data_IF_555077157352
#
_entry.id   IF_555077157352
#
_cell.length_a   1.000
_cell.length_b   1.000
_cell.length_c   1.000
_cell.angle_alpha   90.00
_cell.angle_beta   90.00
_cell.angle_gamma   90.00
#
_symmetry.space_group_name_H-M   'P 1'
#
loop_
_entity.id
_entity.type
_entity.pdbx_description
1 polymer ?
#
# COMPACT_ATOMS: atom_id res chain seq x y z
N UNK A 1 6.68 3.69 3.83
CA UNK A 1 6.15 2.37 3.86
C UNK A 1 4.47 2.00 4.57
N UNK A 2 4.03 0.62 4.20
CA UNK A 2 3.15 0.47 4.68
C UNK A 2 2.71 0.52 6.37
N UNK A 3 1.19 -0.36 6.68
CA UNK A 3 0.91 0.15 7.84
C UNK A 3 -0.19 0.13 8.64
N UNK A 4 -1.02 0.01 7.72
CA UNK A 4 -2.53 0.20 7.49
C UNK A 4 -2.91 1.39 8.39
N UNK A 5 -3.21 1.69 9.20
CA UNK A 5 -3.84 3.35 9.98
C UNK A 5 -3.02 3.60 10.68
N UNK A 6 -1.89 3.20 10.81
CA UNK A 6 -0.58 3.89 11.34
C UNK A 6 0.14 4.87 9.83
N UNK A 7 -0.68 4.82 8.75
CA UNK A 7 -0.63 5.60 7.49
C UNK A 7 -1.14 6.97 7.93
N UNK A 8 -1.48 7.50 8.72
CA UNK A 8 -2.11 9.09 8.97
C UNK A 8 -1.13 9.16 9.26
N UNK A 9 -0.14 8.80 10.07
CA UNK A 9 1.59 9.44 10.16
C UNK A 9 2.34 10.15 8.76
N UNK A 10 2.26 9.01 8.05
CA UNK A 10 2.62 9.44 6.53
C UNK A 10 1.85 10.64 5.99
N UNK A 11 0.69 10.40 5.77
CA UNK A 11 -0.82 11.52 5.18
C UNK A 11 0.36 12.80 5.99
N UNK A 12 -0.12 13.13 7.87
CA UNK A 12 0.69 14.00 7.93
C UNK A 12 2.28 14.41 7.40
N UNK A 13 3.14 13.56 7.15
CA UNK A 13 4.29 14.14 6.69
C UNK A 13 4.12 14.72 5.23
N UNK A 14 3.52 13.79 4.37
CA UNK A 14 3.12 14.46 2.61
C UNK A 14 2.19 15.73 3.12
N UNK A 15 1.31 16.04 3.71
CA UNK A 15 0.47 17.56 4.18
C UNK A 15 1.73 19.03 4.33
N UNK A 16 2.55 18.30 5.44
CA UNK A 16 3.64 19.20 5.23
C UNK A 16 4.56 19.26 4.13
N UNK A 17 4.60 18.57 3.42
CA UNK A 17 5.91 18.88 2.36
C UNK A 17 4.92 19.73 1.39
N UNK A 18 3.41 19.04 1.19
CA UNK A 18 2.87 20.09 0.43
C UNK A 18 2.74 21.49 0.59
N UNK A 19 2.22 21.98 2.34
CA UNK A 19 2.70 23.04 3.11
C UNK A 19 3.94 23.57 2.32
N UNK A 20 5.29 23.05 2.15
CA UNK A 20 6.34 23.49 2.42
C UNK A 20 6.79 23.82 0.95
N UNK A 21 6.17 22.87 -0.25
CA UNK A 21 6.38 23.08 -1.59
C UNK A 21 7.45 22.17 -1.68
N UNK A 22 7.80 21.23 -0.68
CA UNK A 22 8.58 20.62 -1.30
C UNK A 22 8.11 19.29 -2.24
N UNK A 23 8.97 18.49 -3.27
CA UNK A 23 8.67 17.72 -4.11
C UNK A 23 9.80 16.76 -4.19
N UNK A 24 9.67 15.88 -4.76
CA UNK A 24 10.06 14.65 -4.88
C UNK A 24 10.16 13.79 -6.51
N UNK A 25 10.98 13.51 -6.92
CA UNK A 25 11.79 13.16 -8.66
C UNK A 25 10.70 11.55 -8.43
N UNK A 26 11.10 11.39 -7.47
CA UNK A 26 10.10 9.85 -7.64
C UNK A 26 9.47 9.42 -6.22
N UNK A 27 8.70 8.44 -6.21
CA UNK A 27 7.81 7.75 -4.71
C UNK A 27 7.56 6.15 -5.20
N UNK A 28 8.33 5.72 -4.09
CA UNK A 28 7.86 3.93 -4.12
C UNK A 28 6.97 3.96 -3.21
N UNK A 29 5.27 3.66 -3.46
CA UNK A 29 4.51 3.00 -2.05
C UNK A 29 4.57 1.67 -1.62
N UNK A 30 4.09 1.55 -0.56
CA UNK A 30 3.64 0.10 -0.45
C UNK A 30 2.59 0.02 0.84
N UNK A 31 1.36 -0.70 0.31
CA UNK A 31 0.68 -0.64 1.14
C UNK A 31 -0.45 0.52 1.26
N UNK A 32 -0.72 0.76 2.63
CA UNK A 32 -1.47 2.28 2.71
C UNK A 32 -0.12 3.59 2.21
N UNK A 33 1.03 2.97 2.35
CA UNK A 33 2.02 4.35 1.64
C UNK A 33 1.66 4.64 -0.10
N UNK A 34 0.84 3.67 -0.62
CA UNK A 34 0.99 3.84 -1.73
C UNK A 34 -0.33 5.14 -2.26
N UNK A 35 -1.21 4.69 -1.36
CA UNK A 35 -2.33 5.43 -1.04
C UNK A 35 -2.37 7.13 -0.58
N UNK A 36 -1.02 6.95 0.45
CA UNK A 36 -0.49 8.34 0.72
C UNK A 36 -0.21 9.13 -0.08
N UNK A 37 0.34 8.16 -1.09
CA UNK A 37 1.69 8.79 -2.05
C UNK A 37 0.83 9.33 -3.16
N UNK A 38 -0.23 8.87 -4.04
CA UNK A 38 -0.99 9.20 -4.74
C UNK A 38 -1.73 10.16 -4.55
N UNK A 39 -2.03 10.28 -3.13
CA UNK A 39 -2.96 11.43 -2.73
C UNK A 39 -1.69 12.95 -2.55
N UNK A 40 -0.53 12.39 -2.77
CA UNK A 40 0.31 13.76 -2.25
C UNK A 40 0.48 13.99 -4.03
N UNK A 41 0.86 13.28 -4.66
CA UNK A 41 1.35 13.36 -6.02
C UNK A 41 0.18 13.76 -7.25
N UNK A 42 -1.45 13.91 -6.37
CA UNK A 42 -2.61 14.22 -6.96
C UNK A 42 -2.58 15.65 -6.42
N UNK A 43 -1.58 16.23 -5.40
CA UNK A 43 -2.01 17.56 -5.06
C UNK A 43 -3.08 17.58 -3.95
N UNK A 44 -3.40 16.95 -3.12
CA UNK A 44 -4.42 16.53 -2.30
C UNK A 44 -4.18 16.31 -1.04
N UNK A 45 -4.03 17.75 -0.52
CA UNK A 45 -4.12 18.53 0.79
C UNK A 45 -5.23 17.55 1.72
N UNK A 46 -4.99 16.88 2.92
CA UNK A 46 -5.65 16.37 3.77
C UNK A 46 -6.64 15.09 3.50
N UNK A 47 -6.71 14.81 2.08
CA UNK A 47 -7.61 13.58 2.04
C UNK A 47 -6.85 12.63 2.52
N UNK A 48 -5.80 12.56 2.86
CA UNK A 48 -5.68 10.77 3.19
C UNK A 48 -5.97 11.33 4.47
N UNK A 49 -5.56 12.64 5.59
CA UNK A 49 -6.51 12.81 7.11
C UNK A 49 -7.83 12.17 7.33
N UNK A 50 -8.91 13.13 5.99
CA UNK A 50 -10.06 12.10 6.19
C UNK A 50 -10.21 11.21 5.75
N UNK A 51 -9.56 10.40 5.46
CA UNK A 51 -9.74 9.06 5.22
C UNK A 51 -9.66 8.20 6.65
N UNK A 52 -8.43 8.61 7.29
CA UNK A 52 -7.72 7.54 8.45
C UNK A 52 -8.79 8.53 9.81
N UNK A 53 -9.58 9.54 9.55
CA UNK A 53 -10.05 9.79 10.57
C UNK A 53 -11.71 9.82 10.83
N UNK A 54 -12.29 9.89 9.76
CA UNK A 54 -13.88 9.17 8.56
C UNK A 54 -13.78 7.92 8.61
N UNK A 55 -13.75 8.00 7.31
CA UNK A 55 -13.97 6.63 6.57
C UNK A 55 -13.15 5.16 7.34
N UNK A 56 -12.06 5.05 7.55
CA UNK A 56 -11.43 4.29 8.37
C UNK A 56 -12.55 3.56 9.32
N UNK A 57 -13.16 4.28 10.15
CA UNK A 57 -14.36 4.06 11.34
C UNK A 57 -15.24 3.16 10.81
N UNK A 58 -15.86 3.60 9.02
CA UNK A 58 -17.34 3.13 8.61
C UNK A 58 -17.09 1.41 8.76
N UNK A 59 -18.18 0.58 9.04
CA UNK A 59 -18.17 -0.48 9.14
C UNK A 59 -17.75 -1.73 7.47
N UNK A 60 -18.43 -0.58 6.51
CA UNK A 60 -18.48 -1.04 5.52
C UNK A 60 -16.51 -1.05 5.03
N UNK A 61 -15.85 -0.34 5.74
CA UNK A 61 -14.00 -0.55 5.70
C UNK A 61 -13.91 -1.87 6.05
N UNK A 62 -13.80 -2.24 7.35
CA UNK A 62 -13.85 -3.18 8.05
C UNK A 62 -14.66 -3.47 9.18
N UNK A 63 -14.75 -5.11 8.77
CA UNK A 63 -16.19 -5.71 9.82
C UNK A 63 -15.92 -6.99 9.40
N UNK A 64 -16.53 -8.14 10.42
CA UNK A 64 -16.62 -9.41 10.88
C UNK A 64 -17.67 -9.46 9.19
N UNK A 65 -19.04 -8.97 9.13
CA UNK A 65 -19.81 -9.27 7.95
C UNK A 65 -18.94 -9.25 7.01
N UNK A 66 -18.00 -8.23 6.19
CA UNK A 66 -17.27 -8.39 5.22
C UNK A 66 -16.35 -9.89 5.36
N UNK A 67 -15.68 -10.32 6.64
CA UNK A 67 -14.96 -11.29 6.59
C UNK A 67 -15.96 -12.55 6.83
N UNK A 68 -16.72 -12.71 6.61
CA UNK A 68 -18.11 -13.55 6.17
C UNK A 68 -18.82 -13.93 5.00
N UNK A 69 -18.84 -12.87 4.25
CA UNK A 69 -19.10 -12.44 2.86
C UNK A 69 -18.59 -12.45 2.26
N UNK A 70 -17.88 -11.54 2.29
CA UNK A 70 -16.07 -11.65 1.29
C UNK A 70 -14.77 -12.37 1.28
N UNK A 71 -14.83 -12.73 2.33
CA UNK A 71 -13.62 -13.75 2.95
C UNK A 71 -12.28 -12.30 3.19
N UNK A 72 -12.74 -11.66 3.55
CA UNK A 72 -11.88 -10.80 3.35
C UNK A 72 -12.14 -9.65 4.95
N UNK A 73 -11.46 -9.07 5.46
CA UNK A 73 -11.94 -8.40 6.89
C UNK A 73 -12.07 -7.12 6.53
N UNK A 74 -11.07 -6.22 5.58
CA UNK A 74 -10.81 -5.25 4.90
C UNK A 74 -11.35 -5.61 3.57
N UNK A 75 -12.08 -3.90 3.46
CA UNK A 75 -12.90 -3.98 1.96
C UNK A 75 -12.24 -3.01 0.78
N UNK A 76 -11.36 -3.83 0.03
CA UNK A 76 -10.63 -2.75 -0.62
C UNK A 76 -11.26 -1.97 -1.56
N UNK A 77 -12.22 -3.06 -2.15
CA UNK A 77 -13.40 -2.18 -2.89
C UNK A 77 -13.91 -1.15 -2.92
N UNK A 78 -14.39 -1.20 -1.26
CA UNK A 78 -15.04 0.10 -0.87
C UNK A 78 -14.44 1.18 -0.56
N UNK A 79 -12.77 0.88 -0.51
CA UNK A 79 -11.72 1.89 -0.61
C UNK A 79 -11.39 2.50 -1.69
N UNK A 80 -11.26 1.78 -2.65
CA UNK A 80 -10.56 2.16 -3.86
C UNK A 80 -11.00 2.08 -4.80
N UNK A 81 -12.63 1.53 -5.13
CA UNK A 81 -13.75 1.04 -5.90
C UNK A 81 -15.10 2.30 -5.84
N UNK A 82 -15.12 2.57 -4.42
CA UNK A 82 -16.78 3.48 -4.02
C UNK A 82 -15.56 4.84 -3.72
N UNK A 83 -15.15 4.49 -2.74
CA UNK A 83 -14.72 5.99 -1.92
C UNK A 83 -13.90 6.98 -2.71
N UNK A 84 -12.76 6.50 -3.45
CA UNK A 84 -12.09 6.66 -4.50
C UNK A 84 -12.01 7.38 -5.86
N UNK A 85 -13.35 7.07 -6.02
CA UNK A 85 -13.91 6.68 -7.94
C UNK A 85 -14.22 8.37 -8.01
N UNK A 86 -13.93 9.12 -9.22
CA UNK A 86 -15.05 10.26 -9.52
C UNK A 86 -15.81 10.81 -9.15
N UNK A 87 -16.74 9.81 -8.73
CA UNK A 87 -18.19 10.14 -8.37
C UNK A 87 -18.12 9.84 -6.90
N UNK A 88 -17.32 9.54 -5.87
CA UNK A 88 -16.93 8.81 -4.91
C UNK A 88 -17.07 10.08 -4.07
N UNK A 89 -17.24 9.76 -2.62
CA UNK A 89 -16.79 10.73 -1.19
C UNK A 89 -15.72 11.49 -0.90
N UNK A 90 -14.54 10.54 -1.38
CA UNK A 90 -13.51 10.73 -1.18
C UNK A 90 -12.55 10.62 -2.58
N UNK A 91 -12.57 11.31 -3.50
CA UNK A 91 -12.09 10.83 -5.16
C UNK A 91 -10.68 11.48 -5.00
N UNK A 92 -9.70 10.85 -5.58
CA UNK A 92 -8.23 10.80 -5.72
C UNK A 92 -8.53 11.20 -7.34
N UNK A 93 -8.11 12.33 -7.32
CA UNK A 93 -7.83 13.60 -8.64
C UNK A 93 -6.78 12.48 -9.47
N UNK A 94 -7.35 11.54 -10.43
CA UNK A 94 -6.66 11.38 -11.20
C UNK A 94 -6.07 12.29 -12.04
N UNK A 95 -6.50 12.88 -13.09
CA UNK A 95 -5.82 13.90 -13.70
C UNK A 95 -4.72 14.64 -13.15
N UNK A 96 -4.67 15.26 -11.92
CA UNK A 96 -3.46 16.11 -11.35
C UNK A 96 -2.34 14.97 -10.94
N UNK A 97 -2.65 13.57 -10.54
CA UNK A 97 -1.62 12.68 -10.26
C UNK A 97 -0.86 12.25 -11.83
N UNK A 98 -1.95 12.24 -12.60
CA UNK A 98 -1.17 11.98 -13.98
C UNK A 98 -0.25 12.96 -14.77
N UNK A 99 -0.78 13.98 -14.45
CA UNK A 99 0.06 14.94 -14.55
C UNK A 99 1.17 15.44 -13.98
N UNK A 100 1.52 15.15 -12.77
CA UNK A 100 2.41 15.41 -11.97
C UNK A 100 3.72 14.80 -12.43
N UNK A 101 4.64 15.19 -12.78
CA UNK A 101 6.05 15.09 -13.14
C UNK A 101 6.74 13.64 -12.00
N UNK A 102 6.51 13.67 -11.13
CA UNK A 102 6.98 12.82 -10.10
C UNK A 102 6.63 11.11 -10.79
N UNK A 103 8.12 10.60 -10.78
CA UNK A 103 7.68 9.16 -11.32
C UNK A 103 7.36 8.35 -9.86
N UNK A 104 6.05 7.42 -10.15
CA UNK A 104 5.56 6.57 -9.07
C UNK A 104 5.49 5.52 -9.24
N UNK A 105 5.83 4.57 -7.99
CA UNK A 105 5.60 2.81 -8.07
C UNK A 105 5.23 2.48 -7.09
N UNK A 106 4.61 1.47 -7.26
CA UNK A 106 3.60 0.82 -5.87
C UNK A 106 3.90 -0.85 -5.72
N UNK A 107 4.02 -1.36 -4.84
CA UNK A 107 5.05 -2.34 -4.95
C UNK A 107 3.66 -3.16 -4.03
N UNK A 108 3.57 -4.45 -5.27
CA UNK A 108 2.63 -5.85 -4.81
C UNK A 108 3.52 -6.64 -4.81
N UNK A 109 3.18 -7.89 -4.74
CA UNK A 109 3.77 -9.43 -4.47
C UNK A 109 3.09 -10.11 -5.31
N UNK A 110 3.70 -11.05 -6.26
CA UNK A 110 3.08 -11.72 -6.76
C UNK A 110 2.57 -13.10 -6.02
N UNK A 111 1.56 -13.90 -6.17
CA UNK A 111 1.24 -14.26 -4.63
C UNK A 111 1.72 -16.23 -5.07
N UNK A 112 1.63 -16.55 -6.15
CA UNK A 112 2.39 -17.95 -6.25
C UNK A 112 3.88 -17.41 -6.46
N UNK A 113 4.39 -16.74 -7.55
CA UNK A 113 5.98 -16.65 -7.70
C UNK A 113 6.71 -16.17 -6.21
N UNK A 114 5.99 -15.21 -5.61
CA UNK A 114 6.87 -14.77 -3.94
C UNK A 114 7.43 -13.69 -5.01
N UNK A 115 7.62 -12.95 -6.29
CA UNK A 115 8.39 -12.01 -6.53
C UNK A 115 7.57 -10.73 -6.41
N UNK A 116 8.56 -9.66 -6.32
CA UNK A 116 8.26 -8.59 -5.85
C UNK A 116 7.95 -8.09 -7.51
N UNK A 117 6.71 -7.06 -7.44
CA UNK A 117 6.23 -6.47 -8.65
C UNK A 117 6.07 -4.80 -8.44
N UNK A 118 7.12 -4.23 -9.09
CA UNK A 118 6.71 -2.38 -9.25
C UNK A 118 5.70 -1.87 -10.29
N UNK A 119 4.44 -1.62 -10.11
CA UNK A 119 3.64 -0.88 -10.62
C UNK A 119 3.95 0.47 -10.38
N UNK A 120 4.07 0.96 -12.10
CA UNK A 120 4.32 2.52 -12.17
C UNK A 120 2.96 3.03 -12.39
N UNK A 121 3.30 4.34 -12.62
CA UNK A 121 2.19 5.16 -13.17
C UNK A 121 0.69 4.74 -14.16
N UNK A 122 1.70 4.02 -15.45
CA UNK A 122 0.92 3.96 -16.24
C UNK A 122 -0.10 2.81 -16.00
N UNK A 123 0.40 1.85 -14.65
CA UNK A 123 -0.45 0.78 -14.67
C UNK A 123 -1.99 1.52 -13.95
N UNK A 124 -2.12 3.35 -13.74
CA UNK A 124 -3.12 3.57 -13.21
C UNK A 124 -4.07 4.31 -14.18
N UNK A 125 -5.14 3.91 -13.63
CA UNK A 125 -6.23 4.64 -14.98
C UNK A 125 -7.11 5.30 -13.58
N UNK A 126 -7.91 6.41 -14.52
CA UNK A 126 -9.32 6.67 -13.62
C UNK A 126 -10.16 5.75 -13.53
N UNK A 127 -10.78 5.99 -11.89
CA UNK A 127 -11.62 5.15 -11.42
C UNK A 127 -11.16 3.52 -11.23
N UNK A 128 -9.78 3.26 -11.90
CA UNK A 128 -9.42 1.73 -11.68
C UNK A 128 -8.14 1.86 -11.10
N UNK A 129 -7.79 1.44 -9.63
CA UNK A 129 -7.44 1.63 -8.81
C UNK A 129 -6.51 0.39 -8.18
N UNK A 130 -6.74 -0.39 -9.22
CA UNK A 130 -6.37 -2.46 -8.80
C UNK A 130 -4.67 -2.43 -8.44
N UNK A 131 -4.02 -1.66 -8.64
CA UNK A 131 -2.75 -1.50 -8.18
C UNK A 131 -2.69 -1.25 -6.84
N UNK A 132 -3.41 -0.72 -6.28
CA UNK A 132 -3.37 -0.05 -4.91
C UNK A 132 -3.96 -1.27 -3.97
N UNK A 133 -5.30 -1.90 -4.79
CA UNK A 133 -5.78 -2.94 -4.21
C UNK A 133 -4.78 -4.25 -3.96
N UNK A 134 -4.10 -4.22 -4.94
CA UNK A 134 -3.01 -5.33 -5.02
C UNK A 134 -2.16 -4.93 -4.13
N UNK A 135 -1.35 -3.79 -3.78
CA UNK A 135 -0.45 -3.64 -2.91
C UNK A 135 -1.04 -3.97 -1.38
N UNK A 136 -2.26 -3.86 -1.37
CA UNK A 136 -2.97 -3.64 0.46
C UNK A 136 -3.67 -4.60 0.56
N UNK A 137 -3.35 -5.69 -0.21
CA UNK A 137 -4.07 -6.99 0.22
C UNK A 137 -3.17 -7.98 0.73
N UNK A 138 -3.68 -7.85 2.01
CA UNK A 138 -2.62 -8.38 3.01
C UNK A 138 -3.41 -10.12 4.03
N UNK A 139 -2.30 -10.78 3.37
CA UNK A 139 -2.83 -12.17 4.20
C UNK A 139 -4.01 -12.29 5.14
N UNK A 140 -4.86 -13.34 4.98
CA UNK A 140 -5.53 -13.59 6.45
C UNK A 140 -6.57 -12.30 6.69
N UNK A 141 -6.12 -10.92 6.25
CA UNK A 141 -7.16 -9.78 6.46
C UNK A 141 -8.19 -10.01 5.02
N UNK A 142 -7.03 -10.69 3.75
CA UNK A 142 -7.78 -9.79 2.32
C UNK A 142 -7.42 -10.98 1.74
N UNK A 143 -7.96 -11.76 0.83
CA UNK A 143 -7.91 -12.55 -0.34
C UNK A 143 -6.66 -11.71 -1.19
N UNK A 144 -5.88 -12.36 -1.93
CA UNK A 144 -4.89 -11.74 -2.80
C UNK A 144 -5.76 -11.20 -4.24
N UNK A 145 -5.11 -10.46 -4.45
CA UNK A 145 -6.23 -9.25 -5.72
C UNK A 145 -5.69 -10.08 -7.07
N UNK A 146 -6.14 -9.76 -7.85
CA UNK A 146 -6.15 -10.60 -9.38
C UNK A 146 -6.23 -9.18 -10.21
N UNK A 147 -4.97 -8.98 -10.69
CA UNK A 147 -4.89 -8.28 -11.76
C UNK A 147 -4.59 -9.03 -13.30
N UNK A 148 -5.31 -8.79 -14.61
CA UNK A 148 -4.70 -9.82 -15.75
C UNK A 148 -4.79 -11.28 -15.49
N UNK A 149 -5.21 -12.01 -14.39
CA UNK A 149 -4.99 -13.53 -14.42
C UNK A 149 -3.89 -13.67 -13.39
N UNK A 150 -3.20 -12.74 -12.73
CA UNK A 150 -1.94 -13.31 -11.29
C UNK A 150 -2.65 -12.45 -10.61
N UNK A 151 -2.66 -13.36 -8.98
CA UNK A 151 -2.95 -13.15 -7.96
C UNK A 151 -2.22 -12.66 -7.07
N UNK A 152 -2.15 -11.09 -6.42
CA UNK A 152 -1.29 -10.64 -5.80
C UNK A 152 -1.94 -10.21 -4.32
N UNK A 153 -0.57 -10.25 -3.60
CA UNK A 153 -0.42 -10.19 -1.99
C UNK A 153 -0.23 -8.56 -1.90
N UNK A 154 0.08 -7.63 -1.01
CA UNK A 154 0.73 -6.69 -0.39
C UNK A 154 1.77 -6.65 -0.52
N UNK A 155 2.61 -5.70 -1.05
CA UNK A 155 3.74 -5.74 -1.73
C UNK A 155 4.87 -5.41 0.03
N UNK A 156 4.18 -5.42 1.03
CA UNK A 156 5.58 -5.64 2.27
C UNK A 156 5.56 -6.87 2.51
N UNK A 157 5.04 -7.85 2.05
CA UNK A 157 5.69 -9.55 2.22
C UNK A 157 7.29 -9.36 1.47
N UNK A 158 7.19 -8.97 0.51
CA UNK A 158 8.17 -9.47 -0.30
C UNK A 158 10.03 -8.01 -0.42
N UNK A 159 9.05 -6.37 -0.60
CA UNK A 159 10.04 -5.56 -0.73
C UNK A 159 9.39 -4.20 0.59
N UNK A 160 9.20 -4.49 1.91
CA UNK A 160 8.16 -3.80 2.78
C UNK A 160 8.88 -2.32 3.03
N UNK A 161 10.45 -2.08 2.51
CA UNK A 161 10.94 -0.77 2.78
C UNK A 161 11.85 -0.71 1.56
N UNK A 162 11.40 -0.24 0.34
CA UNK A 162 12.17 -0.53 -1.16
C UNK A 162 12.93 0.51 -1.21
N UNK A 163 14.26 0.57 -0.16
CA UNK A 163 15.36 1.76 -0.56
C UNK A 163 16.27 1.41 -1.64
N UNK A 164 16.44 -0.18 -1.48
CA UNK A 164 17.21 -0.35 -2.61
C UNK A 164 16.39 -0.18 -4.01
N UNK A 165 15.90 -0.26 -4.25
CA UNK A 165 14.96 0.19 -5.65
C UNK A 165 15.10 1.80 -5.96
N UNK A 166 14.55 2.04 -4.65
CA UNK A 166 14.95 3.75 -5.02
C UNK A 166 16.62 3.92 -5.60
N UNK A 167 17.42 3.59 -4.94
CA UNK A 167 18.95 3.61 -5.45
C UNK A 167 18.99 2.96 -6.66
N UNK A 168 18.56 1.75 -6.67
CA UNK A 168 18.53 1.12 -8.37
C UNK A 168 17.74 2.08 -9.34
N UNK A 169 16.82 2.61 -9.78
CA UNK A 169 15.99 3.70 -10.23
C UNK A 169 17.04 4.95 -10.23
N UNK A 170 17.57 4.80 -9.59
CA UNK A 170 18.86 6.58 -9.68
C UNK A 170 18.96 7.32 -8.71
N UNK A 171 18.27 7.19 -7.56
CA UNK A 171 17.53 8.32 -6.71
C UNK A 171 18.98 8.66 -5.68
N UNK A 172 19.76 9.55 -5.57
CA UNK A 172 20.95 9.99 -4.92
C UNK A 172 20.29 10.20 -3.10
N UNK A 173 19.47 10.47 -3.18
CA UNK A 173 18.98 10.72 -1.54
C UNK A 173 17.01 10.10 -1.62
N UNK A 174 17.17 9.15 0.00
CA UNK A 174 15.84 8.78 -0.27
C UNK A 174 15.38 8.81 1.26
N UNK A 175 13.75 9.39 1.60
CA UNK A 175 13.30 10.12 2.63
C UNK A 175 12.38 8.80 2.61
N UNK A 176 13.10 7.88 3.77
CA UNK A 176 11.88 6.79 4.65
C UNK A 176 10.78 7.41 5.42
N UNK A 177 9.93 7.70 5.39
CA UNK A 177 8.37 7.33 5.81
C UNK A 177 8.13 6.37 6.95
N UNK A 178 8.39 5.98 7.99
CA UNK A 178 8.62 4.94 8.97
C UNK A 178 6.93 4.79 9.45
N UNK A 179 6.13 3.95 10.19
CA UNK A 179 5.00 3.91 10.18
C UNK A 179 4.87 3.33 11.89
N UNK A 180 6.41 3.03 12.03
CA UNK A 180 6.22 2.67 13.43
C UNK A 180 8.00 3.87 13.88
N UNK A 181 7.83 3.77 15.13
CA UNK A 181 9.34 4.35 15.46
C UNK A 181 10.49 3.52 15.11
N UNK A 182 11.42 4.41 14.86
CA UNK A 182 12.42 3.48 14.30
C UNK A 182 13.41 2.64 15.40
N UNK A 183 13.56 2.53 16.74
CA UNK A 183 13.71 1.87 17.75
C UNK A 183 12.78 0.37 17.87
N UNK A 184 11.65 0.13 16.97
CA UNK A 184 10.74 -0.99 17.33
C UNK A 184 11.56 -1.94 16.23
N UNK A 185 12.12 -2.50 16.70
CA UNK A 185 12.30 -4.06 15.65
C UNK A 185 10.96 -4.78 15.55
N UNK A 186 10.97 -5.04 14.39
CA UNK A 186 9.96 -6.10 13.80
C UNK A 186 9.94 -7.42 14.51
N UNK A 187 9.04 -8.06 15.44
CA UNK A 187 9.34 -9.40 15.69
C UNK A 187 8.67 -10.13 14.52
N UNK A 188 9.25 -11.70 14.21
CA UNK A 188 8.89 -12.37 13.22
C UNK A 188 7.64 -13.27 13.70
N UNK A 189 6.88 -13.05 15.30
CA UNK A 189 6.26 -14.52 15.29
C UNK A 189 4.55 -14.36 14.87
N UNK A 190 4.10 -13.00 14.27
CA UNK A 190 3.26 -12.81 13.92
C UNK A 190 2.94 -13.09 12.08
N UNK A 191 4.11 -13.10 11.82
CA UNK A 191 4.67 -13.55 10.00
C UNK A 191 4.62 -15.22 10.03
N UNK A 192 4.98 -15.73 11.35
CA UNK A 192 5.10 -17.18 10.91
C UNK A 192 3.66 -17.30 11.33
N UNK A 193 3.14 -17.06 12.50
CA UNK A 193 1.49 -17.44 12.38
C UNK A 193 0.98 -17.20 10.92
N UNK A 194 1.08 -16.22 10.03
CA UNK A 194 0.42 -16.02 9.10
C UNK A 194 1.07 -16.83 7.87
N UNK A 195 2.15 -17.06 7.77
CA UNK A 195 2.78 -18.10 6.91
C UNK A 195 2.43 -18.80 6.98
N UNK A 196 2.28 -19.97 7.99
CA UNK A 196 1.62 -21.04 8.17
C UNK A 196 0.26 -21.56 7.30
N UNK A 197 -0.67 -20.74 7.54
CA UNK A 197 -1.75 -20.66 6.86
C UNK A 197 -1.84 -20.54 5.47
N UNK A 198 -1.04 -19.93 4.85
CA UNK A 198 -0.83 -19.75 3.74
C UNK A 198 -0.25 -20.65 2.64
N UNK A 199 1.34 -21.05 3.35
CA UNK A 199 1.83 -22.10 2.90
C UNK A 199 1.47 -23.15 1.60
N UNK A 200 0.15 -23.29 1.93
CA UNK A 200 -0.11 -24.74 1.45
C UNK A 200 -0.35 -24.61 0.14
N UNK A 201 -0.84 -22.98 -0.18
CA UNK A 201 -1.73 -22.43 -1.39
C UNK A 201 -0.57 -21.59 -2.03
N UNK A 202 0.07 -21.07 -1.01
CA UNK A 202 1.24 -19.77 -1.50
C UNK A 202 2.20 -20.24 -0.84
N UNK A 203 3.23 -21.29 -1.27
CA UNK A 203 4.43 -21.42 -0.28
C UNK A 203 5.48 -20.35 -0.49
N UNK A 204 5.86 -19.52 -1.57
CA UNK A 204 6.51 -18.29 -1.81
C UNK A 204 6.49 -17.84 -1.08
N UNK A 205 5.02 -16.90 -0.95
CA UNK A 205 4.52 -15.94 -0.40
C UNK A 205 4.57 -16.11 1.58
N UNK A 206 4.42 -17.12 1.61
CA UNK A 206 4.62 -17.75 2.85
C UNK A 206 6.27 -18.09 3.50
N UNK A 207 6.70 -17.94 2.51
CA UNK A 207 9.01 -18.14 3.18
C UNK A 207 8.54 -16.72 3.14
N UNK A 208 8.21 -15.74 1.98
CA UNK A 208 8.68 -13.86 2.28
C UNK A 208 8.18 -13.31 3.67
N UNK A 209 6.50 -13.79 3.90
CA UNK A 209 6.59 -13.60 5.03
C UNK A 209 6.90 -13.73 6.40
N UNK A 210 7.86 -15.09 6.09
CA UNK A 210 9.10 -15.14 7.67
C UNK A 210 10.11 -14.28 7.18
N UNK A 211 10.51 -13.48 6.16
CA UNK A 211 11.65 -13.13 5.63
C UNK A 211 11.52 -11.72 6.27
N UNK A 212 9.83 -11.15 6.35
CA UNK A 212 9.38 -9.99 6.03
C UNK A 212 9.90 -9.00 7.19
N UNK A 213 10.16 -9.87 8.68
CA UNK A 213 10.60 -9.31 9.58
C UNK A 213 12.11 -8.31 9.64
N UNK A 214 12.88 -9.90 9.21
CA UNK A 214 14.47 -9.50 8.83
C UNK A 214 14.58 -7.88 7.91
N UNK A 215 13.84 -7.94 6.48
CA UNK A 215 14.41 -7.25 5.68
C UNK A 215 13.39 -6.04 6.26
N UNK A 216 12.17 -5.69 6.61
CA UNK A 216 12.07 -4.72 7.49
C UNK A 216 13.10 -3.80 8.78
N UNK A 217 13.77 -4.94 9.30
CA UNK A 217 14.59 -4.36 10.66
C UNK A 217 16.24 -4.40 9.90
N UNK A 218 16.58 -4.47 8.89
CA UNK A 218 18.12 -4.06 8.38
C UNK A 218 17.80 -2.97 7.15
#
# INVERSE_FOLDING_TARGET
>A
VGGGLRGIYAAGVFDYCMDRGIKFDLGIGVSAGSANLASYAAGQRGRNYVFYTEYAFRSRYMSLSNFIIKRSFIDLDYIYGTLSRADGENPLDYPALRNNPMELYIVAEEAVSGRTKYFDKSDIRQDDYDVMRASSAIPFVCRPYVIGGISYYDGALADPVPVQKAFELGCERVVVILTKPEAVIRSPEKDEKAAARIQKKYPKSAQNLRLRAQRYNE
#
